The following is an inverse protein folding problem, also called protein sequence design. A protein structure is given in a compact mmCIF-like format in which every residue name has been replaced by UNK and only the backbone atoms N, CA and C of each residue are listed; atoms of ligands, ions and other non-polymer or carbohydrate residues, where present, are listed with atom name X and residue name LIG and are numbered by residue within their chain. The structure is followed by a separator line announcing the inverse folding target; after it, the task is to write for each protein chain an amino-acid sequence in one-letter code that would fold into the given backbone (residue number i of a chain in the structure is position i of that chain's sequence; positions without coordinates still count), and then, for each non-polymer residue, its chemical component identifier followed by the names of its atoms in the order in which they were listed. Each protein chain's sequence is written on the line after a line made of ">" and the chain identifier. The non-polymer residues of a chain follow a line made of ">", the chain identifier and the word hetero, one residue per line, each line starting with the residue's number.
data_IF_500487623115
#
_entry.id   IF_500487623115
#
_cell.length_a   1.000
_cell.length_b   1.000
_cell.length_c   1.000
_cell.angle_alpha   90.00
_cell.angle_beta   90.00
_cell.angle_gamma   90.00
#
_symmetry.space_group_name_H-M   'P 1'
#
loop_
_entity.id
_entity.type
_entity.pdbx_description
1 polymer ?
#
# COMPACT_ATOMS: atom_id res chain seq x y z
N UNK A 1 2.01 9.26 22.10
CA UNK A 1 1.69 7.77 21.02
C UNK A 1 1.99 7.96 19.90
N UNK A 2 2.75 6.40 19.64
CA UNK A 2 3.43 6.26 18.52
C UNK A 2 2.26 5.84 17.42
N UNK A 3 1.94 6.46 16.49
CA UNK A 3 1.00 6.48 15.49
C UNK A 3 1.24 4.99 14.58
N UNK A 4 -0.21 4.36 14.45
CA UNK A 4 0.23 3.04 13.86
C UNK A 4 0.56 3.18 12.20
N UNK A 5 1.08 1.47 11.49
CA UNK A 5 2.07 2.11 10.19
C UNK A 5 0.92 2.21 9.51
N UNK A 6 -0.70 1.65 9.78
CA UNK A 6 -1.49 2.16 8.92
C UNK A 6 -2.20 3.78 8.58
N UNK A 7 -1.93 4.37 9.87
CA UNK A 7 -1.98 6.07 9.93
C UNK A 7 -1.36 6.49 8.80
N UNK A 8 0.22 5.89 9.55
CA UNK A 8 1.12 6.77 8.63
C UNK A 8 1.05 6.62 7.09
N UNK A 9 0.52 5.45 6.39
CA UNK A 9 0.29 4.92 5.16
C UNK A 9 -1.08 5.90 4.48
N UNK A 10 -2.20 5.62 5.17
CA UNK A 10 -3.07 6.35 4.79
C UNK A 10 -2.79 8.48 4.96
N UNK A 11 -1.85 8.87 5.70
CA UNK A 11 -1.25 10.22 5.61
C UNK A 11 -0.65 10.28 4.36
N UNK A 12 0.70 9.62 3.80
CA UNK A 12 1.38 9.47 2.50
C UNK A 12 0.49 9.29 1.24
N UNK A 13 -0.78 8.61 1.46
CA UNK A 13 -2.06 8.81 0.40
C UNK A 13 -2.82 9.82 0.63
N UNK A 14 -3.08 10.53 1.51
CA UNK A 14 -4.33 11.49 1.43
C UNK A 14 -3.63 12.99 0.62
N UNK A 15 -4.82 13.18 -0.37
CA UNK A 15 -4.90 14.20 -0.75
C UNK A 15 -4.34 14.05 -2.63
N UNK A 16 -3.54 13.20 -2.39
CA UNK A 16 -3.01 12.22 -3.57
C UNK A 16 -4.05 11.90 -4.48
N UNK A 17 -3.63 12.50 -5.59
CA UNK A 17 -4.69 11.78 -6.94
C UNK A 17 -3.68 10.42 -7.70
N UNK A 18 -4.16 9.29 -6.94
CA UNK A 18 -3.65 7.96 -7.57
C UNK A 18 -3.93 7.43 -8.75
N UNK A 19 -3.63 7.07 -9.82
CA UNK A 19 -4.47 6.50 -10.60
C UNK A 19 -4.84 5.28 -9.89
N UNK A 20 -6.18 4.49 -10.77
CA UNK A 20 -6.37 3.00 -10.53
C UNK A 20 -5.70 1.99 -9.79
N UNK A 21 -4.62 1.65 -10.55
CA UNK A 21 -3.44 0.84 -10.19
C UNK A 21 -2.78 1.25 -8.63
N UNK A 22 -2.07 2.52 -8.90
CA UNK A 22 -1.52 3.00 -7.55
C UNK A 22 -2.64 2.84 -6.32
N UNK A 23 -3.71 2.85 -6.58
CA UNK A 23 -5.10 2.97 -5.75
C UNK A 23 -4.93 1.37 -4.83
N UNK A 24 -5.41 0.73 -6.07
CA UNK A 24 -4.90 -1.05 -5.75
C UNK A 24 -3.94 -1.10 -4.06
N UNK A 25 -2.72 -0.85 -4.98
CA UNK A 25 -1.66 -0.82 -4.37
C UNK A 25 -1.88 -0.26 -3.01
N UNK A 26 -2.38 1.15 -2.36
CA UNK A 26 -2.07 1.66 -1.73
C UNK A 26 -3.04 1.47 -0.67
N UNK A 27 -4.55 0.66 -1.04
CA UNK A 27 -5.58 -0.07 -0.10
C UNK A 27 -5.13 -1.27 0.47
N UNK A 28 -4.45 -2.02 -0.08
CA UNK A 28 -3.23 -3.11 -0.29
C UNK A 28 -2.50 -2.79 1.26
N UNK A 29 -1.69 -1.93 1.08
CA UNK A 29 -0.67 -1.74 1.96
C UNK A 29 -1.49 -1.01 3.06
N UNK A 30 -2.36 -0.23 3.20
CA UNK A 30 -3.39 0.05 4.37
C UNK A 30 -3.53 -0.70 4.95
N UNK A 31 -4.57 -1.83 4.34
CA UNK A 31 -4.79 -3.11 5.25
C UNK A 31 -4.08 -4.05 5.77
N UNK A 32 -3.05 -4.33 4.75
CA UNK A 32 -2.01 -4.45 5.74
C UNK A 32 -0.81 -4.19 6.23
N UNK A 33 -0.68 -3.24 6.49
CA UNK A 33 -0.07 -1.88 7.44
C UNK A 33 1.34 -2.70 8.22
N UNK A 34 0.61 -3.96 9.01
CA UNK A 34 2.03 -4.74 9.76
C UNK A 34 2.89 -5.72 9.01
N UNK A 35 2.45 -6.39 7.81
CA UNK A 35 3.13 -7.40 6.94
C UNK A 35 3.32 -6.99 5.49
N UNK A 36 3.23 -5.71 5.29
CA UNK A 36 3.57 -4.94 3.86
C UNK A 36 5.40 -4.74 4.38
N UNK A 37 5.68 -4.44 5.28
CA UNK A 37 7.05 -4.08 5.05
C UNK A 37 7.65 -5.53 5.04
N UNK A 38 7.37 -6.50 5.06
CA UNK A 38 7.87 -7.58 5.00
C UNK A 38 7.55 -8.33 3.55
N UNK A 39 6.72 -8.04 2.66
CA UNK A 39 6.80 -8.05 1.22
C UNK A 39 7.55 -7.75 0.57
N UNK A 40 7.66 -8.77 -0.33
CA UNK A 40 8.84 -8.29 -1.88
C UNK A 40 7.66 -7.43 -2.47
N UNK A 41 8.55 -7.01 -3.42
CA UNK A 41 7.62 -6.05 -4.31
C UNK A 41 6.63 -6.96 -5.56
N UNK A 42 7.08 -8.03 -5.95
CA UNK A 42 6.49 -9.48 -6.38
C UNK A 42 5.04 -9.63 -5.75
N UNK A 43 5.23 -10.07 -4.64
CA UNK A 43 3.94 -10.30 -3.47
C UNK A 43 3.22 -9.71 -3.18
N UNK A 44 3.59 -8.01 -2.96
CA UNK A 44 2.86 -6.97 -2.96
C UNK A 44 2.31 -6.72 -3.93
N UNK A 45 2.92 -6.65 -5.87
CA UNK A 45 2.12 -6.54 -6.87
C UNK A 45 0.97 -7.74 -6.98
N UNK A 46 0.93 -8.92 -6.60
CA UNK A 46 -0.06 -10.54 -6.50
C UNK A 46 -1.24 -9.86 -5.33
N UNK A 47 -0.68 -9.13 -4.65
CA UNK A 47 -1.63 -9.22 -3.40
C UNK A 47 -2.54 -7.82 -4.11
N UNK A 48 -1.89 -6.93 -4.84
CA UNK A 48 -2.93 -5.73 -5.08
C UNK A 48 -3.68 -6.47 -6.63
N UNK A 49 -3.66 -7.39 -7.51
CA UNK A 49 -3.70 -7.87 -8.63
C UNK A 49 -3.19 -6.45 -9.78
N UNK A 50 -2.30 -6.46 -9.70
CA UNK A 50 -0.98 -5.63 -10.20
C UNK A 50 0.00 -6.45 -11.14
N UNK A 51 0.60 -6.11 -12.38
CA UNK A 51 1.58 -6.44 -12.53
C UNK A 51 3.13 -5.50 -11.32
N UNK A 52 3.67 -6.51 -11.67
CA UNK A 52 5.15 -5.93 -10.83
C UNK A 52 5.53 -4.91 -10.95
N UNK A 53 5.92 -4.63 -12.27
CA UNK A 53 6.64 -2.79 -12.26
C UNK A 53 5.49 -1.83 -12.77
N UNK A 54 4.41 -1.90 -11.82
CA UNK A 54 3.31 -0.82 -11.38
C UNK A 54 4.19 -0.58 -9.87
#
# INVERSE_FOLDING_TARGET
>A
MSESAAARLQALFDGKRLTPTQRRIAHCMVRGAAEVPYLSSVELAELAGVSQPS
#
